data_IF_451641554812
#
_entry.id   IF_451641554812
#
_cell.length_a   1.000
_cell.length_b   1.000
_cell.length_c   1.000
_cell.angle_alpha   90.00
_cell.angle_beta   90.00
_cell.angle_gamma   90.00
#
_symmetry.space_group_name_H-M   'P 1'
#
loop_
_entity.id
_entity.type
_entity.pdbx_description
1 polymer ?
#
# COMPACT_ATOMS: atom_id res chain seq x y z
N UNK A 1 -19.41 -10.64 0.07
CA UNK A 1 -17.84 -10.40 0.17
C UNK A 1 -16.48 -10.90 -0.27
N UNK A 2 -16.47 -12.23 -0.25
CA UNK A 2 -15.40 -13.34 -0.50
C UNK A 2 -15.29 -13.25 -2.44
N UNK A 3 -16.47 -13.35 -3.10
CA UNK A 3 -16.36 -13.29 -4.34
C UNK A 3 -15.58 -11.97 -5.15
N UNK A 4 -15.84 -10.97 -4.12
CA UNK A 4 -15.04 -9.85 -4.85
C UNK A 4 -13.77 -10.01 -4.68
N UNK A 5 -13.25 -10.39 -3.67
CA UNK A 5 -12.14 -10.31 -2.83
C UNK A 5 -10.75 -11.32 -3.86
N UNK A 6 -12.12 -12.59 -4.02
CA UNK A 6 -11.35 -14.18 -5.10
C UNK A 6 -10.98 -13.14 -6.43
N UNK A 7 -12.20 -12.54 -7.43
CA UNK A 7 -12.56 -11.83 -8.45
C UNK A 7 -10.75 -10.81 -8.40
N UNK A 8 -10.54 -9.70 -7.63
CA UNK A 8 -9.52 -9.08 -7.99
C UNK A 8 -8.21 -9.63 -7.56
N UNK A 9 -8.17 -10.64 -6.88
CA UNK A 9 -6.75 -10.99 -6.82
C UNK A 9 -6.51 -12.22 -7.72
N UNK A 10 -8.03 -12.80 -8.95
CA UNK A 10 -7.81 -14.28 -9.76
C UNK A 10 -7.64 -13.08 -10.87
N UNK A 11 -7.73 -11.60 -10.95
CA UNK A 11 -7.80 -10.57 -12.27
C UNK A 11 -6.38 -10.54 -12.15
N UNK A 12 -6.04 -9.69 -10.83
CA UNK A 12 -4.69 -9.71 -10.94
C UNK A 12 -3.60 -10.60 -11.29
N UNK A 13 -3.53 -12.04 -10.29
CA UNK A 13 -2.76 -12.82 -10.73
C UNK A 13 -2.96 -13.68 -12.45
N UNK A 14 -4.11 -13.10 -12.96
CA UNK A 14 -4.04 -13.59 -14.50
C UNK A 14 -3.07 -12.28 -15.47
N UNK A 15 -3.44 -11.12 -14.93
CA UNK A 15 -2.46 -10.29 -15.30
C UNK A 15 -1.17 -10.35 -15.63
N UNK A 16 -0.87 -10.85 -14.01
CA UNK A 16 0.66 -11.05 -13.76
C UNK A 16 1.07 -12.34 -14.42
N UNK A 17 0.44 -13.48 -14.87
CA UNK A 17 0.68 -14.45 -15.54
C UNK A 17 0.44 -14.45 -17.02
N UNK A 18 0.26 -13.22 -17.44
CA UNK A 18 -0.26 -12.90 -19.24
C UNK A 18 -1.18 -13.95 -19.81
N UNK A 19 -2.26 -14.05 -18.87
CA UNK A 19 -3.18 -14.46 -19.18
C UNK A 19 -4.77 -13.81 -19.65
N UNK A 20 -5.48 -13.78 -20.71
CA UNK A 20 -6.08 -12.85 -21.17
C UNK A 20 -7.44 -12.90 -20.27
N UNK A 21 -8.14 -11.85 -20.01
CA UNK A 21 -9.50 -11.38 -19.33
C UNK A 21 -10.23 -10.63 -18.79
N UNK A 22 -11.31 -10.79 -18.34
CA UNK A 22 -12.28 -9.20 -18.82
C UNK A 22 -11.73 -8.64 -17.60
N UNK A 23 -11.10 -7.82 -17.37
CA UNK A 23 -11.33 -6.90 -15.99
C UNK A 23 -12.06 -6.21 -15.89
N UNK A 24 -12.74 -5.54 -17.16
CA UNK A 24 -13.65 -4.60 -17.08
C UNK A 24 -15.25 -5.38 -16.32
N UNK A 25 -15.26 -6.64 -16.38
CA UNK A 25 -16.28 -7.50 -15.35
C UNK A 25 -15.91 -6.80 -14.11
N UNK A 26 -15.00 -6.84 -13.94
CA UNK A 26 -15.20 -5.97 -12.03
C UNK A 26 -15.91 -4.74 -11.58
N UNK A 27 -15.87 -4.24 -13.12
CA UNK A 27 -16.66 -3.04 -12.16
C UNK A 27 -18.17 -2.81 -12.56
N UNK A 28 -18.83 -1.89 -11.47
CA UNK A 28 -20.41 -1.93 -11.84
C UNK A 28 -20.41 -1.33 -12.71
N UNK A 29 -19.79 0.05 -13.47
CA UNK A 29 -19.97 0.77 -14.25
C UNK A 29 -18.37 1.05 -15.71
N UNK A 30 -18.13 2.28 -16.06
CA UNK A 30 -16.88 2.71 -16.64
C UNK A 30 -15.48 1.97 -15.47
N UNK A 31 -14.53 0.97 -15.99
CA UNK A 31 -13.60 1.02 -15.19
C UNK A 31 -13.22 2.37 -14.73
N UNK A 32 -13.08 2.61 -13.54
CA UNK A 32 -11.71 3.18 -12.75
C UNK A 32 -10.54 2.66 -11.93
N UNK A 33 -9.30 3.09 -12.29
CA UNK A 33 -8.10 2.38 -11.61
C UNK A 33 -7.35 3.70 -11.99
N UNK A 34 -6.75 3.57 -10.75
CA UNK A 34 -5.53 5.01 -9.92
C UNK A 34 -3.86 4.13 -9.88
N UNK A 35 -2.86 4.20 -10.62
CA UNK A 35 -1.58 3.66 -10.46
C UNK A 35 -0.74 4.69 -10.17
N UNK A 36 0.54 4.71 -9.13
CA UNK A 36 1.05 5.50 -8.96
C UNK A 36 2.15 5.67 -10.31
N UNK A 37 2.19 5.16 -11.30
CA UNK A 37 2.80 5.54 -12.82
C UNK A 37 2.26 6.06 -13.54
N UNK A 38 0.91 5.89 -13.78
CA UNK A 38 -0.07 6.53 -14.29
C UNK A 38 -1.57 7.40 -14.40
N UNK A 39 -1.43 7.57 -13.01
CA UNK A 39 -2.48 8.21 -12.31
C UNK A 39 -3.41 7.77 -12.57
N UNK A 40 -4.92 8.16 -12.86
CA UNK A 40 -6.31 7.78 -12.64
C UNK A 40 -6.32 7.50 -14.37
N UNK A 41 -7.16 6.70 -14.37
CA UNK A 41 -7.19 5.66 -16.17
C UNK A 41 -8.71 5.43 -15.67
N UNK A 42 -9.86 6.43 -16.33
CA UNK A 42 -11.23 6.09 -16.48
C UNK A 42 -11.31 5.29 -18.10
N UNK A 43 -12.74 4.70 -17.81
CA UNK A 43 -13.08 4.52 -19.18
C UNK A 43 -12.70 3.39 -19.84
N UNK A 44 -13.50 2.21 -21.01
CA UNK A 44 -13.36 1.35 -21.42
C UNK A 44 -12.25 1.28 -21.81
N UNK A 45 -11.77 2.01 -23.06
CA UNK A 45 -10.87 1.97 -23.86
C UNK A 45 -9.43 2.73 -23.37
N UNK A 46 -9.29 3.04 -22.53
CA UNK A 46 -8.33 3.36 -21.96
C UNK A 46 -7.88 2.49 -21.00
N UNK A 47 -9.01 2.17 -20.27
CA UNK A 47 -8.60 0.47 -19.30
C UNK A 47 -8.20 -0.85 -19.89
N UNK A 48 -8.64 -1.22 -21.38
CA UNK A 48 -8.41 -2.24 -21.89
C UNK A 48 -6.76 -1.82 -22.29
N UNK A 49 -6.58 -0.37 -23.00
CA UNK A 49 -4.91 -0.41 -23.61
C UNK A 49 -4.32 0.10 -22.39
N UNK A 50 -4.35 0.14 -21.00
CA UNK A 50 -3.40 -0.03 -19.87
C UNK A 50 -3.03 -1.44 -19.40
N UNK A 51 -4.42 -2.31 -19.54
CA UNK A 51 -4.03 -3.56 -18.74
C UNK A 51 -3.27 -4.37 -20.17
N UNK A 52 -3.43 -4.15 -21.47
CA UNK A 52 -2.96 -5.03 -22.12
C UNK A 52 -1.06 -4.40 -22.46
N UNK A 53 -1.09 -2.92 -21.82
CA UNK A 53 0.59 -2.50 -21.63
C UNK A 53 0.81 -3.07 -20.58
N UNK A 54 0.23 -3.25 -19.40
CA UNK A 54 1.07 -3.46 -17.86
C UNK A 54 0.92 -5.44 -18.45
N UNK A 55 0.22 -5.82 -19.34
CA UNK A 55 0.52 -7.40 -19.38
C UNK A 55 1.48 -8.00 -20.05
N UNK A 56 1.79 -6.40 -21.15
CA UNK A 56 2.92 -7.24 -22.47
C UNK A 56 4.35 -6.91 -21.47
N UNK A 57 4.49 -5.78 -20.07
CA UNK A 57 5.35 -5.93 -19.31
C UNK A 57 6.07 -6.68 -18.54
N UNK A 58 4.45 -7.21 -17.51
CA UNK A 58 4.81 -8.52 -16.62
C UNK A 58 5.14 -9.65 -17.48
N UNK A 59 5.11 -9.44 -19.02
CA UNK A 59 5.21 -11.15 -19.42
C UNK A 59 6.82 -10.64 -19.70
N UNK A 60 7.36 -9.57 -20.03
CA UNK A 60 8.88 -9.09 -20.25
C UNK A 60 9.39 -9.66 -19.01
N UNK A 61 9.10 -8.94 -18.15
CA UNK A 61 9.64 -8.65 -17.17
C UNK A 61 9.82 -10.24 -16.53
N UNK A 62 9.12 -11.43 -16.77
CA UNK A 62 8.80 -13.05 -16.37
C UNK A 62 7.95 -13.10 -14.84
N UNK A 63 7.24 -11.62 -14.72
CA UNK A 63 6.57 -11.98 -13.42
C UNK A 63 5.78 -12.88 -12.61
N UNK A 64 6.23 -12.46 -11.56
CA UNK A 64 5.43 -13.85 -10.39
C UNK A 64 4.86 -13.10 -9.64
N UNK A 65 3.36 -13.67 -9.05
CA UNK A 65 2.89 -12.66 -7.79
C UNK A 65 2.18 -13.76 -6.96
N UNK A 66 2.25 -13.38 -5.70
CA UNK A 66 1.75 -14.42 -4.34
C UNK A 66 0.95 -13.40 -3.91
N UNK A 67 -0.38 -14.16 -3.19
CA UNK A 67 -1.27 -13.42 -2.80
C UNK A 67 -0.47 -13.50 -1.24
N UNK A 68 -0.13 -12.50 -0.36
CA UNK A 68 0.10 -12.00 0.97
C UNK A 68 -0.76 -12.15 1.62
N UNK A 69 -1.83 -11.10 1.68
CA UNK A 69 -3.28 -10.65 2.44
C UNK A 69 -4.14 -10.37 2.05
N UNK A 70 -4.98 -10.54 2.53
CA UNK A 70 -6.55 -9.74 1.97
C UNK A 70 -7.28 -9.09 3.53
N UNK A 71 -7.34 -8.27 3.36
CA UNK A 71 -8.25 -7.09 4.51
C UNK A 71 -9.37 -6.42 4.27
N UNK A 72 -10.71 -6.88 4.60
CA UNK A 72 -11.85 -6.69 3.76
C UNK A 72 -13.30 -6.35 4.59
N UNK A 73 -13.81 -5.14 4.37
CA UNK A 73 -15.13 -5.02 4.41
C UNK A 73 -16.47 -5.18 3.68
N UNK A 74 -17.59 -4.68 4.39
CA UNK A 74 -18.92 -4.60 3.04
C UNK A 74 -18.26 -3.71 2.17
N UNK A 75 -17.71 -2.64 2.26
CA UNK A 75 -17.52 -1.63 1.53
C UNK A 75 -16.27 -1.55 0.64
N UNK A 76 -15.52 -2.22 1.06
CA UNK A 76 -13.76 -1.82 0.63
C UNK A 76 -12.98 -3.15 1.01
N UNK A 77 -12.49 -3.43 -0.30
CA UNK A 77 -11.49 -5.08 0.10
C UNK A 77 -9.88 -4.71 -0.38
N UNK A 78 -9.15 -4.95 0.38
CA UNK A 78 -7.88 -4.53 -0.27
C UNK A 78 -6.70 -5.66 0.01
N UNK A 79 -6.60 -6.18 -1.35
CA UNK A 79 -5.16 -6.90 -1.21
C UNK A 79 -4.19 -6.85 -1.52
N UNK A 80 -2.76 -7.60 -0.25
CA UNK A 80 -1.31 -7.63 -0.42
C UNK A 80 -1.18 -8.50 -1.41
N UNK A 81 -0.54 -8.23 -2.07
CA UNK A 81 0.78 -8.97 -3.12
C UNK A 81 2.15 -8.96 -2.87
N UNK A 82 2.84 -10.36 -2.95
CA UNK A 82 4.37 -9.71 -3.49
C UNK A 82 4.50 -9.96 -4.96
N UNK A 83 4.88 -9.31 -5.83
CA UNK A 83 5.25 -8.86 -7.21
C UNK A 83 6.89 -9.77 -6.94
N UNK A 84 7.57 -10.55 -7.55
CA UNK A 84 8.61 -10.99 -8.20
C UNK A 84 8.90 -10.89 -9.62
N UNK A 85 9.45 -9.77 -10.27
CA UNK A 85 10.19 -9.17 -11.65
C UNK A 85 11.55 -9.94 -11.31
N UNK A 86 12.13 -9.90 -13.24
CA UNK A 86 13.16 -10.94 -12.67
C UNK A 86 13.89 -10.13 -13.99
N UNK A 87 14.62 -9.34 -13.79
CA UNK A 87 15.39 -8.13 -14.48
C UNK A 87 17.01 -8.33 -14.46
N UNK A 88 17.18 -8.52 -15.86
CA UNK A 88 19.09 -8.69 -15.93
C UNK A 88 19.05 -10.13 -15.37
N UNK A 89 18.29 -10.99 -14.89
CA UNK A 89 19.08 -12.13 -14.11
C UNK A 89 18.80 -12.24 -12.46
N UNK A 90 18.57 -11.07 -11.96
CA UNK A 90 18.60 -10.86 -10.49
C UNK A 90 16.85 -11.26 -9.99
N UNK A 91 15.81 -11.49 -9.34
CA UNK A 91 14.88 -11.42 -8.70
C UNK A 91 14.75 -10.23 -7.77
N UNK A 92 13.80 -8.86 -8.32
CA UNK A 92 13.25 -8.22 -7.61
C UNK A 92 12.00 -8.29 -6.92
N UNK A 93 11.78 -8.35 -5.67
CA UNK A 93 10.65 -8.56 -4.91
C UNK A 93 9.83 -7.18 -4.76
N UNK A 94 8.58 -6.98 -4.61
CA UNK A 94 8.09 -5.56 -4.82
C UNK A 94 6.64 -5.82 -4.08
N UNK A 95 6.66 -5.37 -3.02
CA UNK A 95 5.55 -5.45 -2.40
C UNK A 95 4.64 -4.68 -3.00
N UNK A 96 3.38 -5.03 -3.12
CA UNK A 96 1.97 -4.42 -4.08
C UNK A 96 0.68 -4.30 -3.01
N UNK A 97 -0.39 -3.28 -2.99
CA UNK A 97 -1.09 -3.26 -2.27
C UNK A 97 -2.35 -2.65 -2.97
N UNK A 98 -3.20 -3.59 -3.39
CA UNK A 98 -4.46 -3.53 -3.98
C UNK A 98 -5.39 -3.09 -3.52
N UNK A 99 -6.36 -1.80 -3.73
CA UNK A 99 -7.41 -1.50 -2.56
C UNK A 99 -8.70 -0.72 -3.85
N UNK A 100 -10.01 -1.80 -3.38
CA UNK A 100 -11.07 -1.64 -4.19
C UNK A 100 -12.27 -1.12 -3.37
N UNK A 101 -12.94 -0.48 -3.87
CA UNK A 101 -14.22 0.54 -3.23
C UNK A 101 -15.15 -0.41 -3.87
N UNK A 102 -16.37 -0.79 -3.38
CA UNK A 102 -17.09 -1.41 -3.44
C UNK A 102 -18.62 -1.24 -3.81
N UNK A 103 -19.54 -1.15 -4.70
CA UNK A 103 -20.95 -1.19 -4.61
C UNK A 103 -21.30 -2.72 -4.56
N UNK A 104 -22.33 -3.22 -3.56
CA UNK A 104 -22.87 -4.46 -3.52
C UNK A 104 -21.53 -5.77 -4.25
N UNK A 105 -22.03 -5.82 -4.98
CA UNK A 105 -21.49 -7.30 -6.30
C UNK A 105 -20.06 -6.85 -7.08
N UNK A 106 -19.81 -5.30 -7.08
CA UNK A 106 -18.81 -4.71 -8.19
C UNK A 106 -17.83 -3.94 -7.35
N UNK A 107 -16.98 -3.57 -8.09
CA UNK A 107 -15.76 -2.40 -7.97
C UNK A 107 -16.22 -1.05 -8.66
N UNK A 108 -15.93 -0.04 -8.00
CA UNK A 108 -16.37 0.86 -8.44
C UNK A 108 -14.70 1.66 -8.56
N UNK A 109 -14.26 1.42 -7.95
CA UNK A 109 -12.71 2.37 -8.11
C UNK A 109 -11.87 1.00 -7.61
N UNK A 110 -10.83 1.22 -8.55
CA UNK A 110 -9.20 0.77 -7.97
C UNK A 110 -8.16 1.39 -7.77
N UNK A 111 -7.41 1.31 -6.33
CA UNK A 111 -6.17 1.87 -6.09
C UNK A 111 -4.98 0.91 -6.10
N UNK A 112 -4.01 1.38 -6.82
CA UNK A 112 -2.69 0.87 -6.71
C UNK A 112 -1.53 1.32 -5.82
N UNK A 113 -0.80 0.65 -4.82
CA UNK A 113 0.44 1.01 -4.56
C UNK A 113 1.56 0.17 -4.13
N UNK A 114 2.36 0.97 -4.46
CA UNK A 114 3.57 0.32 -4.77
C UNK A 114 5.24 0.93 -4.72
N UNK A 115 6.54 0.74 -4.48
CA UNK A 115 7.45 1.88 -4.52
C UNK A 115 7.72 1.45 -5.65
N UNK A 116 8.25 2.69 -6.50
CA UNK A 116 9.04 2.84 -8.08
C UNK A 116 10.64 2.61 -7.87
N UNK A 117 11.00 3.12 -6.46
CA UNK A 117 12.42 2.99 -5.96
C UNK A 117 13.09 1.80 -6.74
N UNK A 118 12.41 0.25 -6.00
CA UNK A 118 13.16 -1.06 -6.52
C UNK A 118 13.07 -0.92 -7.92
N UNK A 119 12.47 -0.28 -8.51
CA UNK A 119 12.82 -0.47 -10.22
C UNK A 119 13.00 0.21 -11.03
N UNK A 120 13.26 2.00 -10.62
CA UNK A 120 13.64 3.02 -11.11
C UNK A 120 15.08 4.05 -10.45
N UNK A 121 15.68 3.51 -9.25
CA UNK A 121 16.34 4.29 -8.21
C UNK A 121 15.81 5.12 -8.44
N UNK A 122 14.66 6.06 -8.26
CA UNK A 122 13.79 7.11 -7.35
C UNK A 122 12.16 6.66 -7.34
N UNK A 123 12.03 7.76 -6.58
CA UNK A 123 10.38 7.62 -6.48
C UNK A 123 9.85 8.56 -7.36
N UNK A 124 8.36 8.12 -7.12
CA UNK A 124 7.65 9.04 -7.86
C UNK A 124 6.58 9.60 -7.30
N UNK A 125 6.76 11.01 -6.86
CA UNK A 125 5.50 11.76 -6.30
C UNK A 125 4.33 11.85 -6.64
N UNK A 126 3.01 11.11 -6.15
CA UNK A 126 1.69 10.69 -6.49
C UNK A 126 1.29 12.15 -5.61
N UNK A 127 0.23 12.90 -6.08
CA UNK A 127 -0.08 13.97 -5.39
C UNK A 127 -1.63 13.33 -4.43
N UNK A 128 -2.31 13.82 -3.65
CA UNK A 128 -3.31 12.88 -2.91
C UNK A 128 -4.60 12.76 -3.92
N UNK A 129 -5.09 11.63 -3.87
CA UNK A 129 -6.38 10.85 -5.07
C UNK A 129 -7.61 10.57 -3.95
N UNK A 130 -7.50 11.03 -2.76
CA UNK A 130 -8.53 10.89 -1.83
C UNK A 130 -8.87 11.74 -0.65
N UNK A 131 -9.90 12.51 -0.80
CA UNK A 131 -9.82 13.58 0.03
C UNK A 131 -10.63 12.77 1.77
N UNK A 132 -9.93 13.27 2.64
CA UNK A 132 -10.10 12.88 4.09
C UNK A 132 -11.07 12.69 4.42
N UNK A 133 -11.93 11.43 5.23
CA UNK A 133 -13.34 11.15 5.64
C UNK A 133 -13.07 11.96 6.80
N UNK A 134 -14.39 12.37 7.09
CA UNK A 134 -14.77 13.39 8.25
C UNK A 134 -15.16 12.45 9.43
N UNK A 135 -15.13 11.34 9.47
CA UNK A 135 -15.93 10.49 10.75
C UNK A 135 -15.34 9.11 10.40
N UNK A 136 -14.02 9.23 10.09
CA UNK A 136 -12.74 8.15 10.01
C UNK A 136 -12.90 7.44 11.19
N UNK A 137 -13.16 6.27 11.10
CA UNK A 137 -13.26 5.22 12.60
C UNK A 137 -11.98 3.92 11.86
N UNK A 138 -10.90 4.02 12.91
CA UNK A 138 -9.86 3.04 12.88
C UNK A 138 -10.04 2.70 14.13
N UNK A 139 -8.89 1.75 14.09
CA UNK A 139 -8.27 1.40 15.78
C UNK A 139 -7.74 2.15 16.63
N UNK A 140 -8.24 2.11 17.77
CA UNK A 140 -7.31 2.92 18.79
C UNK A 140 -5.71 3.16 18.73
N UNK A 141 -5.18 1.45 18.50
CA UNK A 141 -3.88 1.17 18.27
C UNK A 141 -3.03 2.16 17.37
N UNK A 142 -3.82 2.38 16.21
CA UNK A 142 -3.48 2.61 14.65
C UNK A 142 -3.53 4.09 14.93
N UNK A 143 -4.11 4.38 15.58
CA UNK A 143 -4.69 6.30 15.94
C UNK A 143 -3.15 6.29 16.94
N UNK A 144 -2.88 5.23 17.87
CA UNK A 144 -1.83 5.86 18.59
C UNK A 144 -0.14 5.85 17.95
N UNK A 145 -0.36 4.98 17.08
CA UNK A 145 0.53 4.65 16.46
C UNK A 145 1.35 5.83 15.57
N UNK A 146 0.12 6.31 14.47
CA UNK A 146 0.20 7.59 13.86
C UNK A 146 -0.04 9.11 14.21
N UNK A 147 -0.33 9.01 15.90
CA UNK A 147 -0.01 10.02 16.85
C UNK A 147 1.77 10.60 17.14
N UNK A 148 2.09 8.91 17.41
CA UNK A 148 3.54 8.65 18.17
C UNK A 148 4.39 8.91 16.96
N UNK A 149 4.13 8.62 15.97
CA UNK A 149 5.15 8.87 14.32
C UNK A 149 4.66 10.30 14.14
N UNK A 150 4.03 11.11 14.71
CA UNK A 150 3.61 12.57 14.05
C UNK A 150 4.35 13.49 15.02
N UNK A 151 4.71 12.74 16.43
CA UNK A 151 5.79 13.25 17.38
C UNK A 151 7.05 12.84 17.67
N UNK A 152 7.75 12.28 16.33
CA UNK A 152 8.76 11.84 16.13
C UNK A 152 9.47 10.79 17.72
N UNK A 153 8.26 10.29 18.02
CA UNK A 153 8.30 9.56 20.16
C UNK A 153 8.73 8.06 19.49
N UNK A 154 10.32 7.89 19.46
CA UNK A 154 10.83 6.35 18.89
C UNK A 154 9.98 5.36 20.15
N UNK A 155 9.87 5.87 21.64
CA UNK A 155 9.78 4.69 22.31
C UNK A 155 8.16 4.62 22.64
N UNK A 156 7.29 5.77 22.21
CA UNK A 156 5.94 5.46 22.51
C UNK A 156 5.55 4.57 20.89
N UNK A 157 6.36 4.70 19.63
CA UNK A 157 6.19 3.74 18.70
C UNK A 157 6.12 2.00 18.92
N UNK A 158 7.50 1.85 19.87
CA UNK A 158 7.83 0.78 20.00
C UNK A 158 7.03 0.03 21.24
N UNK A 159 6.27 0.88 22.09
CA UNK A 159 5.73 -0.20 22.98
C UNK A 159 4.08 -0.13 22.62
N UNK A 160 3.87 0.19 21.13
CA UNK A 160 2.46 -0.62 20.59
C UNK A 160 2.85 -1.64 19.05
N UNK A 161 4.05 -2.01 19.49
CA UNK A 161 4.35 -3.50 18.58
C UNK A 161 4.19 -4.82 19.56
N UNK A 162 3.98 -5.53 19.09
CA UNK A 162 4.54 -7.27 20.03
C UNK A 162 6.03 -7.14 20.02
N UNK A 163 6.61 -8.43 20.75
CA UNK A 163 8.17 -8.19 20.80
C UNK A 163 8.51 -8.44 19.88
N UNK A 164 8.29 -9.35 19.05
CA UNK A 164 8.58 -10.30 17.18
C UNK A 164 8.04 -9.34 16.07
N UNK A 165 6.73 -8.29 16.60
CA UNK A 165 6.13 -7.59 15.70
C UNK A 165 7.38 -6.78 14.75
N UNK A 166 7.29 -6.50 13.84
CA UNK A 166 8.05 -5.88 12.26
C UNK A 166 7.25 -5.04 11.76
N UNK A 167 8.14 -3.85 11.28
CA UNK A 167 7.80 -2.99 9.50
C UNK A 167 8.14 -3.14 8.93
N UNK A 168 8.03 -3.23 7.58
CA UNK A 168 8.12 -3.54 6.41
C UNK A 168 7.73 -2.12 5.48
N UNK A 169 9.58 -1.67 5.05
CA UNK A 169 9.33 -0.46 4.17
C UNK A 169 8.83 -1.01 3.03
N UNK A 170 8.06 0.36 2.17
CA UNK A 170 7.86 0.09 0.21
C UNK A 170 8.77 -1.12 -0.25
N UNK A 171 9.87 -0.85 -0.20
CA UNK A 171 10.84 -1.14 -0.97
C UNK A 171 11.50 -2.62 -0.55
N UNK A 172 10.70 -3.57 -0.16
CA UNK A 172 10.77 -5.06 0.30
C UNK A 172 10.97 -5.36 1.59
N UNK A 173 11.16 -7.30 1.30
CA UNK A 173 11.00 -7.80 2.46
C UNK A 173 13.30 -7.64 3.04
N UNK A 174 13.71 -7.13 2.23
CA UNK A 174 15.22 -6.91 2.23
C UNK A 174 15.02 -5.34 3.37
N UNK A 175 14.03 -4.76 3.61
CA UNK A 175 13.83 -3.13 4.45
C UNK A 175 12.70 -3.79 5.45
N UNK A 176 12.79 -4.80 6.14
CA UNK A 176 11.87 -5.23 7.01
C UNK A 176 12.72 -5.30 8.22
N UNK A 177 12.10 -4.22 9.46
CA UNK A 177 12.61 -4.31 10.96
C UNK A 177 12.05 -4.89 11.85
N UNK A 178 12.19 -5.82 12.65
CA UNK A 178 11.57 -7.07 13.00
C UNK A 178 12.51 -6.76 14.85
N UNK A 179 11.37 -7.35 15.74
CA UNK A 179 11.45 -7.32 17.17
C UNK A 179 12.02 -5.91 17.15
N UNK A 180 12.01 -6.16 18.33
CA UNK A 180 12.51 -4.58 19.47
C UNK A 180 13.57 -3.94 19.11
N UNK A 181 15.09 -4.40 18.99
CA UNK A 181 16.23 -3.58 18.19
C UNK A 181 16.43 -3.55 16.98
N UNK A 182 15.31 -4.16 16.13
CA UNK A 182 15.39 -3.79 14.47
C UNK A 182 14.56 -2.64 14.49
N UNK A 183 13.26 -2.99 15.30
CA UNK A 183 12.40 -1.38 15.13
C UNK A 183 12.87 0.05 15.55
N UNK A 184 13.73 -0.54 16.87
CA UNK A 184 14.33 0.91 17.39
C UNK A 184 15.53 1.36 16.49
N UNK A 185 16.39 0.53 15.91
CA UNK A 185 17.34 1.09 14.90
C UNK A 185 16.19 1.89 13.57
N UNK A 186 15.25 1.43 13.00
CA UNK A 186 14.72 2.10 11.65
C UNK A 186 13.88 3.29 12.54
N UNK A 187 13.07 3.38 13.50
CA UNK A 187 12.34 4.83 14.09
C UNK A 187 13.59 5.43 14.56
N UNK A 188 14.39 5.02 15.24
CA UNK A 188 15.63 6.17 15.79
C UNK A 188 16.08 7.19 14.43
N UNK A 189 15.89 5.85 13.16
CA UNK A 189 16.57 6.88 11.99
C UNK A 189 15.76 7.76 11.42
N UNK A 190 14.51 7.03 10.53
CA UNK A 190 13.47 7.67 10.20
C UNK A 190 12.75 9.17 11.21
N UNK A 191 12.84 8.97 12.39
CA UNK A 191 12.23 10.16 13.06
C UNK A 191 13.59 10.68 13.73
N UNK A 192 15.22 10.68 13.34
CA UNK A 192 15.68 11.39 14.08
C UNK A 192 15.37 13.26 14.11
N UNK A 193 15.38 13.96 12.46
CA UNK A 193 14.94 14.62 12.32
C UNK A 193 13.60 15.23 12.51
N UNK A 194 13.09 14.54 13.86
CA UNK A 194 11.18 14.43 13.75
C UNK A 194 10.40 13.80 13.29
N UNK A 195 9.25 14.39 13.72
CA UNK A 195 7.84 13.25 13.20
C UNK A 195 7.69 13.10 11.70
N UNK A 196 6.92 11.74 11.83
CA UNK A 196 6.23 12.10 9.95
C UNK A 196 4.42 12.33 10.21
N UNK A 197 4.49 13.07 9.56
CA UNK A 197 2.80 13.87 9.40
C UNK A 197 1.49 12.75 7.99
N UNK A 198 0.90 12.13 8.32
CA UNK A 198 0.43 11.37 8.03
C UNK A 198 -1.25 11.85 8.37
N UNK A 199 -2.02 11.77 7.17
CA UNK A 199 -3.02 12.45 7.32
C UNK A 199 -4.10 11.46 6.65
N UNK A 200 -4.91 10.34 7.64
CA UNK A 200 -5.42 9.48 7.21
C UNK A 200 -6.36 9.65 6.05
N UNK A 201 -6.82 9.33 5.12
CA UNK A 201 -7.71 9.46 4.26
C UNK A 201 -9.20 8.51 4.40
N UNK A 202 -8.86 7.59 4.84
CA UNK A 202 -9.93 6.29 4.51
C UNK A 202 -9.43 5.00 5.39
N UNK A 203 -9.95 4.08 5.57
CA UNK A 203 -9.68 3.10 6.43
C UNK A 203 -10.03 1.50 6.18
N UNK A 204 -9.81 0.17 6.17
CA UNK A 204 -10.77 -1.01 5.96
C UNK A 204 -10.09 -1.55 7.28
N UNK A 205 -10.75 -1.80 8.27
CA UNK A 205 -10.50 -2.45 9.34
C UNK A 205 -11.23 -4.03 9.65
N UNK A 206 -11.01 -5.11 9.50
CA UNK A 206 -11.44 -6.73 9.52
C UNK A 206 -11.40 -7.07 10.87
N UNK A 207 -11.28 -6.41 12.13
CA UNK A 207 -11.12 -6.87 13.13
C UNK A 207 -9.71 -7.54 13.36
N UNK A 208 -8.52 -7.84 12.38
CA UNK A 208 -7.52 -7.93 12.72
C UNK A 208 -6.44 -7.24 11.88
N UNK A 209 -6.62 -6.64 10.57
CA UNK A 209 -5.69 -5.92 10.03
C UNK A 209 -6.59 -4.55 9.48
N UNK A 210 -6.01 -3.33 9.50
CA UNK A 210 -6.30 -1.91 9.50
C UNK A 210 -5.87 -1.87 8.06
N UNK A 211 -6.17 -1.27 6.67
CA UNK A 211 -5.44 -0.78 5.85
C UNK A 211 -6.03 0.67 5.85
N UNK A 212 -4.58 1.32 5.76
CA UNK A 212 -5.23 2.64 5.88
C UNK A 212 -4.83 3.56 4.18
N UNK A 213 -5.29 4.28 3.96
CA UNK A 213 -4.81 4.99 2.79
C UNK A 213 -4.72 6.88 3.48
N UNK A 214 -3.52 7.58 3.16
CA UNK A 214 -2.99 8.61 3.85
C UNK A 214 -2.48 9.66 2.90
N UNK A 215 -2.42 10.79 3.14
CA UNK A 215 -1.32 11.69 2.66
C UNK A 215 -0.20 12.06 3.63
N UNK A 216 1.13 11.58 3.08
CA UNK A 216 2.00 12.44 3.68
C UNK A 216 2.58 14.04 3.16
N UNK A 217 2.62 14.97 3.96
CA UNK A 217 2.79 16.30 4.00
C UNK A 217 3.46 17.21 4.93
N UNK A 218 4.73 16.15 5.70
CA UNK A 218 5.96 16.65 6.67
C UNK A 218 6.63 15.71 6.35
N UNK A 219 7.66 15.53 7.01
CA UNK A 219 8.88 14.71 7.40
C UNK A 219 10.18 15.23 8.48
N UNK A 220 9.96 14.91 9.60
CA UNK A 220 10.89 15.65 10.15
C UNK A 220 10.65 17.30 10.50
N UNK A 221 11.72 17.61 9.92
CA UNK A 221 12.17 19.31 9.41
C UNK A 221 11.34 19.79 8.19
N UNK A 222 11.27 18.88 7.66
CA UNK A 222 11.16 19.27 6.01
C UNK A 222 9.36 19.17 5.89
N UNK A 223 8.80 19.92 5.17
CA UNK A 223 7.14 19.92 4.58
C UNK A 223 7.93 19.88 3.23
N UNK A 224 6.71 18.66 2.94
CA UNK A 224 7.23 17.30 1.38
C UNK A 224 5.47 18.74 0.73
N UNK A 225 5.88 18.31 -0.57
CA UNK A 225 4.71 18.12 -1.46
C UNK A 225 3.62 16.99 -0.89
N UNK A 226 2.50 17.44 -0.62
CA UNK A 226 1.72 16.34 -0.55
C UNK A 226 1.42 15.12 -1.47
N UNK A 227 1.88 13.68 -0.52
CA UNK A 227 2.15 12.85 -1.33
C UNK A 227 1.22 11.59 -0.74
N UNK A 228 0.36 10.74 -1.34
CA UNK A 228 -0.42 9.57 -1.36
C UNK A 228 0.22 8.39 -1.02
N UNK A 229 0.07 8.19 -0.07
CA UNK A 229 0.29 6.48 0.79
C UNK A 229 -0.19 5.40 1.09
N UNK A 230 -0.08 4.40 1.52
CA UNK A 230 -0.54 3.45 1.98
C UNK A 230 0.20 2.55 3.12
N UNK A 231 -0.77 2.83 3.75
CA UNK A 231 -0.01 1.17 5.06
C UNK A 231 -1.41 0.20 5.61
N UNK A 232 -0.59 -1.02 5.59
CA UNK A 232 -1.37 -2.16 6.40
C UNK A 232 -0.83 -2.25 7.77
N UNK A 233 -1.91 -1.99 8.63
CA UNK A 233 -1.28 -2.72 10.03
C UNK A 233 -2.11 -4.16 10.70
N UNK A 234 -1.29 -4.86 10.73
CA UNK A 234 -1.91 -6.25 11.66
C UNK A 234 -1.95 -6.54 13.50
N UNK A 235 -3.61 -6.32 14.02
CA UNK A 235 -3.63 -6.67 15.19
C UNK A 235 -2.72 -7.77 15.79
N UNK A 236 -2.14 -8.71 16.46
CA UNK A 236 -2.49 -9.69 17.36
C UNK A 236 -3.63 -9.73 18.08
N UNK A 237 -3.47 -10.97 18.96
CA UNK A 237 -4.56 -11.56 19.52
C UNK A 237 -4.69 -10.69 21.00
N UNK A 238 -3.91 -10.15 21.10
CA UNK A 238 -3.43 -9.10 22.48
C UNK A 238 -3.84 -7.63 22.14
N UNK A 239 -4.00 -7.46 21.05
CA UNK A 239 -4.18 -5.90 20.31
C UNK A 239 -3.13 -5.07 20.48
N UNK A 240 -1.83 -5.34 20.17
CA UNK A 240 -1.00 -5.30 19.51
C UNK A 240 -0.34 -5.03 18.37
N UNK A 241 0.51 -4.63 17.56
CA UNK A 241 0.80 -4.32 16.40
C UNK A 241 1.60 -5.38 15.96
N UNK A 242 0.99 -6.60 15.57
CA UNK A 242 2.58 -7.81 14.87
C UNK A 242 2.89 -7.24 13.73
N UNK A 243 2.43 -6.26 12.66
CA UNK A 243 3.02 -5.54 11.79
C UNK A 243 2.79 -4.39 11.31
N UNK A 244 3.53 -3.82 10.76
CA UNK A 244 3.24 -2.55 9.90
C UNK A 244 3.98 -2.70 8.21
N UNK A 245 3.00 -2.97 7.45
CA UNK A 245 3.33 -2.74 6.28
C UNK A 245 3.29 -1.40 5.48
N UNK A 246 4.12 -1.03 4.90
CA UNK A 246 3.89 0.51 4.42
C UNK A 246 4.40 0.08 2.53
N UNK A 247 3.12 0.68 1.76
CA UNK A 247 2.98 0.79 0.46
C UNK A 247 2.86 2.02 0.04
N UNK A 248 3.99 2.48 -0.49
CA UNK A 248 3.77 4.13 -0.87
C UNK A 248 5.37 3.98 -1.49
N UNK A 249 5.00 5.60 -2.40
CA UNK A 249 6.44 6.02 -3.35
C UNK A 249 6.60 6.99 -2.90
N UNK A 250 6.91 7.59 -1.91
CA UNK A 250 6.58 8.87 -0.40
C UNK A 250 8.74 9.11 -1.24
N UNK A 251 8.97 10.49 -1.33
CA UNK A 251 10.20 10.67 -2.09
C UNK A 251 10.41 11.35 -0.05
N UNK A 252 11.45 11.17 0.40
CA UNK A 252 11.86 11.15 2.40
C UNK A 252 12.39 12.49 1.77
N UNK A 253 12.89 13.24 2.49
CA UNK A 253 13.65 14.23 2.77
C UNK A 253 15.31 14.17 2.07
N UNK A 254 15.26 15.34 1.49
CA UNK A 254 16.76 15.19 0.79
C UNK A 254 16.56 14.21 -0.78
N UNK A 255 15.47 13.90 -0.83
CA UNK A 255 15.61 12.97 -2.35
C UNK A 255 14.44 13.93 -3.14
N UNK A 256 15.43 13.91 -3.92
CA UNK A 256 14.04 15.02 -5.26
C UNK A 256 13.72 13.90 -5.92
N UNK A 257 12.27 13.79 -6.40
CA UNK A 257 11.13 13.11 -7.18
C UNK A 257 11.09 13.60 -8.69
#
# INVERSE_FOLDING_TARGET
MERVATAITHCFMRLVNGRPGSFESLFAGEPRINTPLHGEIRGRRAFAGFIDEQRRLLSEEKARAELFAITATGERIVAEFLLTLHRGGTPVVIPIAVAADRTADAVSMIRVYYSSWPLRGRHRIRPPIIVPAADLVEPAIVRAYTAALKRGDTEAVLTLFEEDGYAREPSGAGFRHEGVEGLRAFYSEILADGGISLTHCTATFDGTRCAVEYTCDRWGTEALPPQAGMAVYELSGNGRLAAARIYDDISPPGERG
#
